data_IF_264141217254
#
_entry.id   IF_264141217254
#
_cell.length_a   1.000
_cell.length_b   1.000
_cell.length_c   1.000
_cell.angle_alpha   90.00
_cell.angle_beta   90.00
_cell.angle_gamma   90.00
#
_symmetry.space_group_name_H-M   'P 1'
#
loop_
_entity.id
_entity.type
_entity.pdbx_description
1 polymer ?
#
# COMPACT_ATOMS: atom_id res chain seq x y z
N UNK A 1 -24.88 12.34 25.93
CA UNK A 1 -24.14 13.05 25.70
C UNK A 1 -22.93 13.40 25.40
N UNK A 2 -22.16 14.12 24.87
CA UNK A 2 -20.74 14.66 24.82
C UNK A 2 -20.67 15.77 25.01
N UNK A 3 -19.47 16.68 26.20
CA UNK A 3 -19.35 17.44 26.67
C UNK A 3 -19.20 18.65 25.62
N UNK A 4 -18.34 18.00 24.30
CA UNK A 4 -17.55 18.73 23.22
C UNK A 4 -18.28 18.58 22.15
N UNK A 5 -18.35 19.18 21.40
CA UNK A 5 -18.42 19.33 19.41
C UNK A 5 -17.53 18.28 19.10
N UNK A 6 -18.41 17.38 18.05
CA UNK A 6 -17.36 16.48 17.13
C UNK A 6 -15.90 16.86 16.68
N UNK A 7 -15.73 18.32 16.11
CA UNK A 7 -14.50 18.74 15.89
C UNK A 7 -13.59 18.92 16.78
N UNK A 8 -13.98 19.83 18.20
CA UNK A 8 -13.64 19.39 19.31
C UNK A 8 -13.02 18.42 19.81
N UNK A 9 -13.74 17.06 19.87
CA UNK A 9 -12.99 16.08 20.08
C UNK A 9 -12.32 15.38 19.06
N UNK A 10 -12.25 15.75 18.00
CA UNK A 10 -11.87 15.18 16.63
C UNK A 10 -9.45 16.21 17.11
N UNK A 11 -10.21 17.37 17.37
CA UNK A 11 -8.33 18.40 17.48
C UNK A 11 -8.04 17.35 18.78
N UNK A 12 -8.82 17.03 20.00
CA UNK A 12 -8.22 16.57 21.20
C UNK A 12 -7.39 15.20 20.58
N UNK A 13 -8.43 14.43 20.00
CA UNK A 13 -8.38 12.85 20.11
C UNK A 13 -6.30 13.01 18.87
N UNK A 14 -6.55 13.76 17.87
CA UNK A 14 -5.60 14.55 17.01
C UNK A 14 -4.16 14.11 17.78
N UNK A 15 -4.14 15.60 18.91
CA UNK A 15 -3.04 16.22 19.32
C UNK A 15 -3.16 14.66 20.12
N UNK A 16 -4.09 13.83 20.91
CA UNK A 16 -3.26 12.76 21.88
C UNK A 16 -2.51 12.05 21.39
N UNK A 17 -2.97 11.11 19.76
CA UNK A 17 -2.38 10.43 18.63
C UNK A 17 -1.08 11.08 18.13
N UNK A 18 -0.87 12.37 18.21
CA UNK A 18 0.63 13.15 17.77
C UNK A 18 1.51 13.08 18.78
N UNK A 19 0.98 13.27 20.01
CA UNK A 19 1.97 13.17 21.04
C UNK A 19 2.57 11.49 21.05
N UNK A 20 1.47 10.71 21.23
CA UNK A 20 1.64 9.26 21.32
C UNK A 20 2.62 8.85 20.35
N UNK A 21 2.63 9.20 19.24
CA UNK A 21 3.37 8.54 17.97
C UNK A 21 4.58 9.29 18.20
N UNK A 22 5.32 10.41 18.48
CA UNK A 22 6.24 11.22 19.08
C UNK A 22 6.83 11.04 20.14
N UNK A 23 6.73 10.64 21.34
CA UNK A 23 6.53 9.82 22.35
C UNK A 23 7.20 8.57 22.15
N UNK A 24 6.40 7.76 21.69
CA UNK A 24 6.47 6.32 21.45
C UNK A 24 7.23 5.70 20.04
N UNK A 25 8.83 6.02 19.85
CA UNK A 25 9.10 6.14 18.61
C UNK A 25 9.21 4.58 17.25
N UNK A 26 9.26 3.64 18.76
CA UNK A 26 9.46 2.35 18.24
C UNK A 26 8.80 2.19 17.04
N UNK A 27 7.41 2.35 17.28
CA UNK A 27 6.69 1.49 15.98
C UNK A 27 7.20 2.12 14.77
N UNK A 28 7.24 3.38 14.57
CA UNK A 28 7.53 4.63 13.45
C UNK A 28 8.86 4.04 13.05
N UNK A 29 9.78 4.53 13.92
CA UNK A 29 11.39 3.68 13.64
C UNK A 29 11.37 2.59 13.33
N UNK A 30 10.59 1.39 13.66
CA UNK A 30 10.82 -0.23 13.38
C UNK A 30 9.91 0.10 11.62
N UNK A 31 8.99 0.38 11.01
CA UNK A 31 8.69 1.20 10.12
C UNK A 31 10.06 1.63 9.02
N UNK A 32 9.95 2.39 9.68
CA UNK A 32 11.48 3.41 8.57
C UNK A 32 12.39 2.73 8.39
N UNK A 33 12.93 2.48 9.66
CA UNK A 33 14.08 0.97 9.24
C UNK A 33 13.81 0.14 8.18
N UNK A 34 12.92 -0.53 8.37
CA UNK A 34 13.06 -1.61 7.71
C UNK A 34 12.44 -1.44 6.08
N UNK A 35 11.62 -0.11 5.80
CA UNK A 35 11.34 0.29 4.74
C UNK A 35 12.98 1.05 4.10
N UNK A 36 13.85 1.86 4.25
CA UNK A 36 14.97 1.77 4.52
C UNK A 36 16.22 0.62 3.89
N UNK A 37 15.99 -0.62 4.82
CA UNK A 37 16.42 -1.66 4.49
C UNK A 37 15.84 -2.37 2.94
N UNK A 38 14.50 -2.24 2.87
CA UNK A 38 14.48 -2.72 2.07
C UNK A 38 14.55 -2.09 0.65
N UNK A 39 14.38 -0.81 0.64
CA UNK A 39 15.04 0.15 -0.52
C UNK A 39 16.15 0.05 -1.13
N UNK A 40 17.69 0.04 0.28
CA UNK A 40 18.44 -0.07 -0.46
C UNK A 40 18.82 -1.54 -0.78
N UNK A 41 18.57 -2.94 0.37
CA UNK A 41 18.17 -4.22 -0.50
C UNK A 41 18.02 -4.24 -2.36
N UNK A 42 16.77 -3.57 -2.52
CA UNK A 42 16.00 -3.53 -3.74
C UNK A 42 16.88 -2.60 -4.72
N UNK A 43 17.69 -1.62 -4.19
CA UNK A 43 18.06 -1.17 -5.49
C UNK A 43 19.79 -1.43 -5.06
N UNK A 44 20.25 -1.96 -4.18
CA UNK A 44 21.43 -3.09 -4.55
C UNK A 44 22.15 -4.00 -5.72
N UNK A 45 20.56 -4.63 -5.18
CA UNK A 45 20.36 -6.16 -6.24
C UNK A 45 19.79 -6.02 -7.79
N UNK A 46 19.44 -4.69 -8.02
CA UNK A 46 18.67 -3.85 -8.95
C UNK A 46 19.57 -2.94 -9.41
N UNK A 47 20.52 -2.50 -8.89
CA UNK A 47 21.30 -1.36 -9.37
C UNK A 47 21.32 -1.28 -10.69
N UNK A 48 20.98 -0.20 -11.29
CA UNK A 48 21.19 0.59 -12.75
C UNK A 48 20.84 -0.37 -13.70
N UNK A 49 19.62 -1.42 -13.29
CA UNK A 49 18.95 -2.07 -14.18
C UNK A 49 17.75 -1.63 -15.45
N UNK A 50 17.77 0.18 -14.79
CA UNK A 50 16.97 0.64 -15.78
C UNK A 50 17.37 1.44 -16.97
N UNK A 51 18.62 1.20 -17.22
CA UNK A 51 19.30 1.60 -18.37
C UNK A 51 19.82 0.57 -19.68
N UNK A 52 19.81 -0.95 -19.13
CA UNK A 52 19.77 -2.11 -19.87
C UNK A 52 18.92 -2.96 -19.92
N UNK A 53 18.02 -3.09 -20.33
CA UNK A 53 16.64 -3.34 -20.49
C UNK A 53 16.94 -4.16 -22.50
N UNK A 54 17.46 -4.98 -22.11
CA UNK A 54 17.74 -5.55 -23.71
C UNK A 54 16.87 -7.07 -23.86
N UNK A 55 16.12 -8.02 -22.93
CA UNK A 55 15.81 -8.73 -23.12
C UNK A 55 14.08 -8.50 -21.88
N UNK A 56 13.48 -9.23 -22.49
CA UNK A 56 11.91 -9.72 -21.49
C UNK A 56 12.56 -10.18 -20.64
N UNK A 57 13.07 -11.34 -20.33
CA UNK A 57 13.68 -11.76 -18.72
C UNK A 57 13.69 -10.67 -17.83
N UNK A 58 14.90 -9.72 -18.39
CA UNK A 58 15.38 -8.78 -17.39
C UNK A 58 14.18 -7.53 -17.28
N UNK A 59 13.20 -7.25 -18.24
CA UNK A 59 12.11 -6.67 -17.91
C UNK A 59 10.92 -7.12 -16.71
N UNK A 60 10.99 -8.47 -17.13
CA UNK A 60 9.84 -9.11 -16.11
C UNK A 60 10.99 -9.66 -14.31
N UNK A 61 11.94 -9.27 -14.83
CA UNK A 61 12.64 -9.72 -13.81
C UNK A 61 12.44 -8.14 -12.40
N UNK A 62 12.94 -6.95 -13.22
CA UNK A 62 12.61 -5.56 -13.20
C UNK A 62 11.07 -5.55 -12.47
N UNK A 63 10.38 -5.79 -13.23
CA UNK A 63 8.88 -5.64 -12.80
C UNK A 63 8.10 -6.06 -11.44
N UNK A 64 8.77 -7.62 -11.79
CA UNK A 64 8.99 -8.77 -10.43
C UNK A 64 9.45 -7.75 -8.88
N UNK A 65 10.74 -7.13 -9.26
CA UNK A 65 11.12 -6.66 -7.96
C UNK A 65 10.26 -5.81 -7.46
N UNK A 66 9.87 -4.42 -8.60
CA UNK A 66 9.56 -4.05 -7.70
C UNK A 66 7.75 -3.95 -7.63
N UNK A 67 6.86 -5.23 -7.75
CA UNK A 67 5.90 -6.11 -6.87
C UNK A 67 6.42 -6.53 -5.51
N UNK A 68 7.38 -6.90 -5.79
CA UNK A 68 7.73 -7.96 -4.50
C UNK A 68 8.13 -6.73 -2.81
N UNK A 69 8.92 -5.69 -3.51
CA UNK A 69 9.05 -4.06 -3.03
C UNK A 69 7.88 -3.73 -2.20
N UNK A 70 6.65 -3.76 -3.12
CA UNK A 70 5.76 -2.72 -2.48
C UNK A 70 5.00 -3.95 -1.82
N UNK A 71 4.55 -4.98 -2.07
CA UNK A 71 3.65 -6.16 -1.34
C UNK A 71 4.94 -6.31 -0.02
N UNK A 72 6.06 -6.26 0.10
CA UNK A 72 7.11 -6.17 1.22
C UNK A 72 6.66 -5.15 2.11
N UNK A 73 7.17 -4.35 1.76
CA UNK A 73 6.78 -3.55 2.80
C UNK A 73 5.66 -2.90 2.96
N UNK A 74 4.48 -3.28 2.31
CA UNK A 74 3.07 -3.35 2.52
C UNK A 74 2.87 -3.93 3.21
N UNK A 75 3.35 -5.47 3.69
CA UNK A 75 3.22 -6.87 4.52
C UNK A 75 3.68 -6.07 5.95
N UNK A 76 4.71 -5.09 5.73
CA UNK A 76 5.50 -5.00 6.78
C UNK A 76 4.23 -3.39 7.94
N UNK A 77 4.01 -3.02 6.89
CA UNK A 77 3.40 -1.37 7.34
C UNK A 77 1.89 -1.94 7.93
N UNK A 78 1.48 -3.20 7.49
CA UNK A 78 -0.35 -3.54 7.81
C UNK A 78 0.41 -4.50 9.08
N UNK A 79 1.49 -5.17 9.34
CA UNK A 79 2.13 -6.24 10.68
C UNK A 79 2.46 -5.09 11.72
N UNK A 80 3.37 -3.97 11.48
CA UNK A 80 3.22 -2.97 12.82
C UNK A 80 2.27 -2.03 13.00
N UNK A 81 1.65 -1.92 12.23
CA UNK A 81 0.07 -1.17 12.61
C UNK A 81 -1.06 -2.17 13.82
N UNK A 82 -0.91 -3.16 13.70
CA UNK A 82 -1.99 -4.30 13.65
C UNK A 82 -1.63 -4.15 15.55
N UNK A 83 -0.76 -4.44 16.27
CA UNK A 83 -0.53 -4.32 17.84
C UNK A 83 -0.23 -3.02 18.30
N UNK A 84 -0.31 -1.72 17.58
CA UNK A 84 -0.54 -0.68 17.84
C UNK A 84 -1.87 0.03 18.06
N UNK A 85 -2.39 -0.43 17.10
CA UNK A 85 -3.75 -0.67 17.32
C UNK A 85 -4.75 -1.01 18.22
N UNK A 86 -4.30 -2.31 18.41
CA UNK A 86 -5.07 -3.15 19.74
C UNK A 86 -4.70 -2.61 20.57
N UNK A 87 -3.29 -2.45 20.94
CA UNK A 87 -3.05 -1.83 22.21
C UNK A 87 -4.09 -0.67 22.46
N UNK A 88 -3.83 0.75 21.75
CA UNK A 88 -4.77 1.84 21.38
C UNK A 88 -6.51 1.70 21.57
N UNK A 89 -6.98 0.34 20.95
CA UNK A 89 -8.64 0.38 21.23
C UNK A 89 -8.95 -0.21 22.72
N UNK A 90 -7.64 -0.89 23.52
CA UNK A 90 -7.97 -0.91 25.27
C UNK A 90 -8.11 0.15 25.47
N UNK A 91 -7.52 1.52 25.67
CA UNK A 91 -7.47 2.45 25.91
C UNK A 91 -8.84 3.26 25.27
N UNK A 92 -9.08 3.16 24.24
CA UNK A 92 -10.21 3.98 23.78
C UNK A 92 -11.49 3.42 24.16
N UNK A 93 -11.44 1.98 24.24
CA UNK A 93 -12.48 1.20 25.16
C UNK A 93 -13.33 1.48 26.35
N UNK A 94 -11.95 2.24 27.32
CA UNK A 94 -11.58 3.07 28.47
C UNK A 94 -12.30 4.29 28.76
N UNK A 95 -11.98 5.11 27.90
CA UNK A 95 -12.03 6.73 27.87
C UNK A 95 -13.51 6.59 27.45
N UNK A 96 -14.23 5.85 26.30
CA UNK A 96 -15.11 6.05 25.65
C UNK A 96 -16.64 5.04 26.83
N UNK A 97 -15.98 4.27 27.66
CA UNK A 97 -17.03 3.89 29.07
C UNK A 97 -17.08 5.42 29.84
N UNK A 98 -15.94 5.99 29.99
CA UNK A 98 -15.82 7.47 30.66
C UNK A 98 -16.46 8.36 30.60
N UNK A 99 -16.98 8.38 29.07
CA UNK A 99 -17.92 9.47 28.48
C UNK A 99 -17.08 10.70 27.74
N UNK A 100 -15.81 10.74 27.67
CA UNK A 100 -15.00 11.27 26.99
C UNK A 100 -15.22 11.74 25.47
N UNK A 101 -14.95 10.79 24.54
CA UNK A 101 -15.25 11.23 23.41
C UNK A 101 -15.73 9.82 22.34
N UNK A 102 -16.30 10.16 21.23
CA UNK A 102 -17.07 9.35 20.33
C UNK A 102 -16.27 8.27 19.53
N UNK A 103 -16.60 7.29 19.05
CA UNK A 103 -15.92 6.80 18.03
C UNK A 103 -15.00 7.25 16.65
N UNK A 104 -16.33 7.84 16.15
CA UNK A 104 -15.84 8.50 14.73
C UNK A 104 -14.59 9.73 15.08
N UNK A 105 -14.90 10.62 15.59
CA UNK A 105 -13.60 11.64 15.76
C UNK A 105 -12.18 11.10 16.38
N UNK A 106 -12.53 9.52 17.19
CA UNK A 106 -10.98 8.84 17.43
C UNK A 106 -10.32 8.35 16.17
N UNK A 107 -11.67 7.43 15.41
CA UNK A 107 -11.18 6.58 14.18
C UNK A 107 -10.30 7.66 12.97
N UNK A 108 -11.12 8.84 13.33
CA UNK A 108 -10.63 9.50 11.64
C UNK A 108 -9.25 10.37 12.26
N UNK A 109 -9.17 10.81 13.69
CA UNK A 109 -8.06 10.80 14.14
C UNK A 109 -6.62 10.19 13.94
N UNK A 110 -6.93 8.86 14.19
CA UNK A 110 -5.85 8.02 13.84
C UNK A 110 -5.95 7.50 12.44
N UNK A 111 -6.39 7.81 11.66
CA UNK A 111 -6.38 7.51 10.09
C UNK A 111 -5.56 8.65 9.59
N UNK A 112 -6.10 10.00 10.18
CA UNK A 112 -5.47 11.13 9.88
C UNK A 112 -3.75 11.01 10.35
N UNK A 113 -3.19 10.97 11.63
CA UNK A 113 -2.28 10.53 11.86
C UNK A 113 -1.10 9.69 11.34
N UNK A 114 -1.63 8.58 10.23
CA UNK A 114 -0.67 8.05 9.63
C UNK A 114 -0.54 8.63 8.49
N UNK A 115 -1.19 9.45 7.71
CA UNK A 115 -0.30 10.29 6.57
C UNK A 115 0.60 10.82 6.66
N UNK A 116 1.03 11.59 7.57
CA UNK A 116 2.34 12.33 7.39
C UNK A 116 3.46 11.49 7.27
N UNK A 117 3.43 10.33 8.25
CA UNK A 117 4.23 9.41 8.48
C UNK A 117 4.42 8.40 7.42
N UNK A 118 3.77 7.81 6.64
CA UNK A 118 3.35 6.95 5.19
C UNK A 118 4.37 8.05 4.41
N UNK A 119 3.96 9.40 4.32
CA UNK A 119 4.45 10.18 3.36
C UNK A 119 6.02 10.12 3.57
N UNK A 120 6.74 10.56 4.94
CA UNK A 120 7.82 10.75 4.85
C UNK A 120 8.62 8.99 4.69
N UNK A 121 8.06 8.26 5.15
CA UNK A 121 8.35 6.80 4.51
C UNK A 121 8.27 6.52 2.56
N UNK A 122 7.31 7.16 2.09
CA UNK A 122 7.35 6.70 0.78
C UNK A 122 8.10 7.72 -0.02
N UNK A 123 8.55 8.83 1.08
CA UNK A 123 9.64 10.20 -0.01
C UNK A 123 11.01 9.47 -0.20
N UNK A 124 11.51 9.08 1.23
CA UNK A 124 12.93 8.25 1.09
C UNK A 124 12.84 7.08 -0.01
N UNK A 125 11.81 6.32 0.57
CA UNK A 125 11.52 4.72 -0.68
C UNK A 125 11.73 4.61 -1.66
N UNK A 126 10.95 5.79 -2.76
CA UNK A 126 10.95 6.19 -4.20
C UNK A 126 12.06 6.85 -3.98
N UNK A 127 12.83 7.53 -3.75
CA UNK A 127 14.57 8.92 -4.00
C UNK A 127 15.20 7.62 -3.80
N UNK A 128 15.55 6.55 -3.27
CA UNK A 128 16.53 5.69 -2.88
C UNK A 128 16.14 4.32 -3.71
N UNK A 129 14.93 4.00 -4.27
CA UNK A 129 14.93 2.74 -5.14
C UNK A 129 14.90 3.43 -6.33
N UNK A 130 14.66 4.62 -7.26
CA UNK A 130 14.51 5.63 -8.07
C UNK A 130 15.51 5.64 -8.66
N UNK A 131 16.37 6.06 -7.71
CA UNK A 131 17.87 6.62 -8.27
C UNK A 131 18.66 5.54 -8.20
N UNK A 132 18.58 4.48 -7.56
CA UNK A 132 19.74 3.18 -7.61
C UNK A 132 18.97 2.41 -8.48
N UNK A 133 17.71 2.19 -9.30
CA UNK A 133 17.31 1.48 -10.46
C UNK A 133 17.52 2.19 -11.63
N UNK A 134 18.32 3.06 -11.28
CA UNK A 134 18.15 3.65 -12.32
C UNK A 134 16.97 4.14 -13.90
N UNK A 135 15.96 4.57 -13.01
CA UNK A 135 15.00 4.89 -14.24
C UNK A 135 14.87 6.18 -14.80
N UNK A 136 14.25 6.19 -15.48
CA UNK A 136 14.20 7.48 -16.47
C UNK A 136 13.75 8.51 -15.55
N UNK A 137 14.97 9.68 -15.39
CA UNK A 137 14.69 10.94 -14.48
C UNK A 137 13.34 12.43 -15.58
N UNK A 138 12.66 11.83 -15.24
CA UNK A 138 11.38 12.35 -15.92
C UNK A 138 10.36 12.69 -14.79
N UNK A 139 9.80 14.37 -14.39
CA UNK A 139 9.14 14.76 -13.33
C UNK A 139 8.08 13.93 -12.82
N UNK A 140 7.05 13.87 -14.23
CA UNK A 140 5.80 13.01 -13.99
C UNK A 140 6.69 11.63 -13.49
N UNK A 141 7.40 10.87 -14.69
CA UNK A 141 7.32 9.21 -13.95
C UNK A 141 7.58 9.22 -12.31
N UNK A 142 8.49 10.23 -12.40
CA UNK A 142 9.06 10.30 -10.65
C UNK A 142 7.70 10.36 -9.87
N UNK A 143 6.93 11.75 -9.75
CA UNK A 143 5.33 11.57 -9.36
C UNK A 143 4.91 10.83 -9.37
N UNK A 144 4.44 10.17 -10.57
CA UNK A 144 3.48 8.86 -10.73
C UNK A 144 3.87 7.91 -10.27
N UNK A 145 5.58 7.18 -9.95
CA UNK A 145 6.03 6.38 -9.13
C UNK A 145 5.40 6.65 -7.50
N UNK A 146 6.10 7.77 -6.73
CA UNK A 146 5.76 8.04 -5.89
C UNK A 146 4.46 8.31 -5.24
N UNK A 147 3.49 8.86 -6.05
CA UNK A 147 1.92 8.57 -5.91
C UNK A 147 1.19 7.34 -5.91
N UNK A 148 1.75 6.90 -6.49
CA UNK A 148 1.15 4.29 -6.98
C UNK A 148 1.65 4.30 -5.36
N UNK A 149 3.04 4.59 -4.80
CA UNK A 149 3.64 3.50 -3.91
C UNK A 149 3.12 4.39 -2.43
N UNK A 150 2.56 5.54 -2.44
CA UNK A 150 1.89 6.09 -1.57
C UNK A 150 0.89 5.68 -0.96
N UNK A 151 -0.05 5.73 -1.97
CA UNK A 151 -1.51 5.17 -1.94
C UNK A 151 -1.40 3.72 -1.25
N UNK A 152 -0.09 3.33 -1.94
CA UNK A 152 -0.12 1.52 -1.65
C UNK A 152 0.58 1.21 -0.25
N UNK A 153 1.43 2.01 0.13
CA UNK A 153 1.84 1.93 1.55
C UNK A 153 0.46 2.31 2.64
N UNK A 154 -0.62 3.63 2.21
CA UNK A 154 -1.14 4.29 2.59
C UNK A 154 -2.51 2.89 2.96
N UNK A 155 -2.69 2.21 2.05
CA UNK A 155 -4.00 1.22 1.96
C UNK A 155 -3.50 0.10 2.41
N UNK A 156 -2.35 -0.49 2.86
CA UNK A 156 -1.78 -1.54 3.24
C UNK A 156 -1.76 -1.19 5.16
N UNK A 157 -1.69 0.08 5.71
CA UNK A 157 -1.60 0.42 6.72
C UNK A 157 -3.09 0.75 7.05
N UNK A 158 -4.01 1.08 6.13
CA UNK A 158 -5.65 1.59 6.70
C UNK A 158 -6.25 -0.40 6.55
N UNK A 159 -5.41 -1.43 5.76
CA UNK A 159 -5.93 -2.32 5.81
C UNK A 159 -5.51 -3.11 7.16
N UNK A 160 -4.29 -2.78 7.64
CA UNK A 160 -4.19 -3.39 9.03
C UNK A 160 -4.94 -2.96 10.20
N UNK A 161 -5.26 -1.90 10.14
CA UNK A 161 -6.20 -1.03 10.80
C UNK A 161 -7.38 -1.73 10.93
N UNK A 162 -7.88 -2.10 9.68
CA UNK A 162 -9.05 -2.61 9.40
C UNK A 162 -9.00 -4.11 9.77
N UNK A 163 -8.23 -4.89 9.82
CA UNK A 163 -7.98 -5.96 10.27
C UNK A 163 -8.37 -6.26 11.65
N UNK A 164 -7.69 -5.69 12.71
CA UNK A 164 -7.31 -5.59 14.35
C UNK A 164 -9.10 -4.84 14.09
N UNK A 165 -9.77 -3.88 13.76
CA UNK A 165 -11.56 -3.67 14.20
C UNK A 165 -12.05 -4.70 14.08
N UNK A 166 -12.10 -5.34 12.98
CA UNK A 166 -13.06 -6.73 13.00
C UNK A 166 -12.72 -7.75 13.48
N UNK A 167 -11.59 -8.12 14.40
CA UNK A 167 -10.68 -9.04 14.95
C UNK A 167 -10.95 -8.84 16.68
N UNK A 168 -10.95 -9.69 17.42
CA UNK A 168 -11.06 -9.65 19.02
C UNK A 168 -9.54 -9.48 19.21
N UNK A 169 -8.29 -10.36 18.67
CA UNK A 169 -6.74 -9.91 18.82
C UNK A 169 -6.04 -9.60 17.54
N UNK A 170 -4.96 -9.20 17.99
CA UNK A 170 -3.74 -8.51 16.79
C UNK A 170 -3.50 -9.60 16.43
N UNK A 171 -3.28 -11.21 17.38
CA UNK A 171 -2.71 -12.49 16.52
C UNK A 171 -3.62 -13.09 15.37
N UNK A 172 -5.55 -12.86 15.79
CA UNK A 172 -5.91 -13.46 14.69
C UNK A 172 -6.30 -12.13 13.84
N UNK A 173 -6.30 -10.76 13.99
CA UNK A 173 -5.81 -9.90 12.47
C UNK A 173 -5.00 -9.91 11.97
N UNK A 174 -3.80 -10.84 12.51
CA UNK A 174 -2.75 -11.41 11.21
C UNK A 174 -3.06 -12.41 10.40
N UNK A 175 -3.43 -13.74 10.81
CA UNK A 175 -3.78 -14.83 10.18
C UNK A 175 -5.19 -14.31 9.42
N UNK A 176 -5.97 -13.38 9.57
CA UNK A 176 -7.12 -12.86 8.84
C UNK A 176 -6.20 -12.18 7.55
N UNK A 177 -4.92 -11.59 7.59
CA UNK A 177 -4.94 -10.50 6.75
C UNK A 177 -4.09 -11.21 6.12
N UNK A 178 -3.17 -12.32 6.55
CA UNK A 178 -2.37 -12.95 5.54
C UNK A 178 -2.67 -14.08 4.64
N UNK A 179 -4.45 -14.52 5.47
CA UNK A 179 -4.97 -15.11 4.52
C UNK A 179 -5.15 -14.26 2.93
N UNK A 180 -5.27 -13.48 3.15
CA UNK A 180 -6.16 -12.02 1.96
C UNK A 180 -4.57 -11.90 0.93
N UNK A 181 -3.10 -11.63 2.20
CA UNK A 181 -2.07 -11.34 0.94
C UNK A 181 -1.47 -12.55 -0.41
N UNK A 182 -2.06 -13.71 0.17
CA UNK A 182 -2.09 -14.60 -0.48
C UNK A 182 -2.73 -14.58 -1.63
N UNK A 183 -4.06 -13.87 -1.53
CA UNK A 183 -5.07 -13.78 -2.90
C UNK A 183 -4.66 -12.53 -3.43
N UNK A 184 -4.19 -12.03 -2.90
CA UNK A 184 -3.35 -10.24 -3.38
C UNK A 184 -2.49 -10.88 -4.69
N UNK A 185 -1.73 -11.67 -3.78
CA UNK A 185 -0.13 -11.99 -4.50
C UNK A 185 -0.92 -12.60 -5.96
N UNK A 186 -1.64 -14.12 -5.93
CA UNK A 186 -2.06 -14.75 -6.88
C UNK A 186 -2.61 -13.79 -8.05
N UNK A 187 -3.72 -12.67 -7.81
CA UNK A 187 -4.10 -12.26 -8.81
C UNK A 187 -3.83 -10.39 -8.91
N UNK A 188 -2.75 -10.65 -8.58
CA UNK A 188 -1.94 -9.17 -8.70
C UNK A 188 -1.55 -8.85 -10.34
N UNK A 189 -1.81 -9.40 -10.82
CA UNK A 189 -1.38 -9.95 -12.47
C UNK A 189 0.45 -9.69 -12.45
N UNK A 190 0.72 -10.12 -11.91
CA UNK A 190 2.17 -10.02 -12.22
C UNK A 190 2.31 -12.03 -12.14
N UNK A 191 1.39 -12.45 -11.63
CA UNK A 191 2.19 -14.63 -11.61
C UNK A 191 1.00 -14.83 -12.80
N UNK A 192 -0.34 -14.53 -12.80
CA UNK A 192 -1.21 -14.39 -13.55
C UNK A 192 -1.20 -13.12 -14.09
N UNK A 193 -0.57 -12.79 -15.75
CA UNK A 193 -1.36 -12.05 -16.20
C UNK A 193 -2.89 -11.57 -16.97
N UNK A 194 -2.94 -10.47 -16.91
CA UNK A 194 -4.76 -10.66 -17.02
C UNK A 194 -5.79 -11.19 -17.89
N UNK A 195 -4.58 -10.90 -18.92
CA UNK A 195 -5.80 -11.62 -20.15
C UNK A 195 -5.68 -13.09 -19.99
N UNK A 196 -4.80 -13.34 -18.96
CA UNK A 196 -4.64 -15.21 -18.84
C UNK A 196 -5.68 -15.89 -17.43
N UNK A 197 -6.15 -14.78 -17.06
CA UNK A 197 -7.16 -15.23 -15.76
C UNK A 197 -8.57 -15.15 -16.20
N UNK A 198 -9.13 -16.62 -16.21
CA UNK A 198 -10.73 -16.86 -16.68
C UNK A 198 -11.60 -16.05 -16.58
N UNK A 199 -12.58 -15.49 -17.28
CA UNK A 199 -13.75 -15.06 -17.45
C UNK A 199 -14.16 -14.93 -16.08
N UNK A 200 -14.37 -15.78 -15.13
CA UNK A 200 -15.30 -16.13 -14.08
C UNK A 200 -14.58 -15.65 -13.19
N UNK A 201 -13.16 -15.71 -12.87
CA UNK A 201 -12.09 -14.92 -11.69
C UNK A 201 -12.08 -14.01 -11.73
N UNK A 202 -12.29 -12.96 -13.59
CA UNK A 202 -11.41 -11.57 -13.29
C UNK A 202 -11.97 -10.68 -12.53
N UNK A 203 -13.34 -10.99 -11.98
CA UNK A 203 -13.83 -9.82 -11.00
C UNK A 203 -13.07 -9.87 -9.83
N UNK A 204 -12.03 -10.19 -9.25
CA UNK A 204 -11.67 -10.39 -8.01
C UNK A 204 -10.21 -9.95 -8.62
N UNK A 205 -9.34 -9.84 -9.44
CA UNK A 205 -8.68 -8.90 -10.31
C UNK A 205 -9.06 -7.64 -10.02
N UNK A 206 -10.40 -7.21 -10.47
CA UNK A 206 -10.28 -5.88 -10.26
C UNK A 206 -10.57 -5.15 -8.99
N UNK A 207 -10.78 -5.63 -7.56
CA UNK A 207 -11.65 -5.79 -6.83
C UNK A 207 -9.95 -5.90 -5.27
N UNK A 208 -8.46 -6.35 -6.26
CA UNK A 208 -7.53 -7.12 -5.71
C UNK A 208 -6.46 -5.09 -5.57
N UNK A 209 -6.44 -4.66 -4.15
CA UNK A 209 -5.52 -3.52 -4.50
C UNK A 209 -4.36 -3.55 -5.34
N UNK A 210 -3.55 -4.48 -4.54
CA UNK A 210 -1.97 -4.79 -5.00
C UNK A 210 -2.11 -5.33 -7.02
N UNK A 211 -3.29 -5.36 -7.92
CA UNK A 211 -3.15 -5.37 -9.03
C UNK A 211 -3.24 -3.89 -9.71
N UNK A 212 -3.72 -3.16 -9.29
CA UNK A 212 -4.13 -1.28 -8.79
C UNK A 212 -2.21 -0.96 -9.23
N UNK A 213 -1.79 -1.48 -7.86
CA UNK A 213 -0.49 -1.12 -7.91
C UNK A 213 -0.02 -1.37 -8.67
N UNK A 214 0.50 -2.79 -8.88
CA UNK A 214 1.32 -2.94 -10.29
C UNK A 214 1.27 -2.61 -11.61
N UNK A 215 -0.21 -2.49 -12.15
CA UNK A 215 -0.47 -1.76 -13.15
C UNK A 215 0.54 -0.19 -13.26
N UNK A 216 -0.05 0.31 -12.21
CA UNK A 216 0.25 1.41 -11.91
C UNK A 216 1.61 1.73 -12.18
N UNK A 217 2.64 1.10 -11.45
CA UNK A 217 4.07 0.85 -11.37
C UNK A 217 4.56 0.76 -12.82
N UNK A 218 4.04 -0.98 -13.12
CA UNK A 218 4.58 -1.01 -14.83
C UNK A 218 3.95 0.19 -15.99
N UNK A 219 2.68 0.98 -16.02
CA UNK A 219 2.93 1.56 -16.94
C UNK A 219 2.98 2.76 -16.94
N UNK A 220 3.61 3.13 -15.48
CA UNK A 220 4.21 5.08 -15.34
C UNK A 220 5.87 4.76 -16.02
N UNK A 221 6.07 3.48 -15.89
CA UNK A 221 7.43 3.71 -15.99
C UNK A 221 7.97 3.12 -17.39
N UNK A 222 7.06 2.25 -17.71
CA UNK A 222 7.67 1.58 -19.21
C UNK A 222 6.78 1.49 -20.14
N UNK A 223 5.20 2.06 -19.62
CA UNK A 223 4.13 2.11 -21.34
C UNK A 223 4.52 2.97 -22.13
N UNK A 224 5.14 3.90 -22.21
CA UNK A 224 5.74 4.82 -23.01
C UNK A 224 7.54 4.25 -23.55
N UNK A 225 7.86 3.45 -23.08
CA UNK A 225 8.99 3.18 -24.03
C UNK A 225 8.88 2.44 -24.81
N UNK A 226 9.93 3.00 -26.00
CA UNK A 226 9.68 2.58 -27.40
C UNK A 226 10.97 1.27 -27.45
N UNK A 227 11.85 1.43 -26.58
CA UNK A 227 13.48 0.34 -26.96
C UNK A 227 12.63 -1.11 -27.18
N UNK A 228 13.67 -1.53 -28.16
CA UNK A 228 13.08 -2.69 -28.38
C UNK A 228 14.12 -3.96 -27.34
N UNK A 229 13.15 -4.76 -27.08
CA UNK A 229 13.52 -6.31 -26.32
C UNK A 229 13.26 -6.89 -27.26
N UNK A 230 14.14 -8.40 -26.75
CA UNK A 230 14.40 -9.54 -27.62
C UNK A 230 13.45 -10.72 -26.83
N UNK A 231 12.43 -10.93 -27.14
CA UNK A 231 11.69 -12.13 -26.36
C UNK A 231 11.71 -13.84 -27.29
N UNK A 232 12.50 -14.65 -26.34
CA UNK A 232 12.44 -15.91 -26.78
C UNK A 232 10.99 -16.43 -27.22
N UNK A 233 11.88 -16.53 -28.78
CA UNK A 233 10.67 -17.46 -29.54
C UNK A 233 9.64 -16.55 -29.91
N UNK A 234 10.19 -15.35 -30.20
CA UNK A 234 9.12 -14.61 -30.78
C UNK A 234 9.99 -13.26 -31.18
N UNK A 235 9.68 -12.36 -32.68
CA UNK A 235 10.01 -11.44 -33.00
C UNK A 235 10.29 -10.20 -31.85
N UNK A 236 11.70 -9.30 -32.09
CA UNK A 236 11.72 -8.20 -31.12
C UNK A 236 10.93 -7.35 -31.36
N UNK A 237 10.41 -6.66 -30.55
CA UNK A 237 9.19 -6.00 -29.77
C UNK A 237 9.37 -5.00 -28.94
N UNK A 238 8.92 -3.60 -29.15
CA UNK A 238 8.95 -2.76 -28.30
C UNK A 238 8.50 -3.11 -26.76
N UNK A 239 8.96 -2.23 -25.87
CA UNK A 239 8.63 -2.72 -24.17
C UNK A 239 7.16 -2.29 -24.45
N UNK A 240 6.74 -0.98 -24.73
CA UNK A 240 5.80 -0.79 -24.61
C UNK A 240 4.46 -1.88 -25.49
N UNK A 241 4.66 -2.17 -26.35
CA UNK A 241 3.69 -3.42 -27.36
C UNK A 241 3.66 -4.65 -26.20
N UNK A 242 5.15 -5.09 -25.47
CA UNK A 242 4.82 -6.63 -25.10
C UNK A 242 3.99 -6.16 -23.51
N UNK A 243 4.26 -4.91 -22.49
CA UNK A 243 3.34 -4.96 -21.97
C UNK A 243 1.76 -4.67 -22.04
N UNK A 244 2.00 -4.38 -23.22
CA UNK A 244 0.31 -4.04 -23.52
C UNK A 244 -0.47 -5.42 -23.85
N UNK A 245 -0.16 -6.35 -24.83
CA UNK A 245 0.12 -7.74 -25.25
C UNK A 245 0.16 -8.91 -23.92
N UNK A 246 0.76 -9.14 -23.49
CA UNK A 246 1.47 -9.98 -22.42
C UNK A 246 0.72 -9.70 -21.41
N UNK A 247 0.96 -8.41 -20.56
CA UNK A 247 0.26 -8.35 -19.47
C UNK A 247 -1.24 -7.28 -19.41
N UNK A 248 -1.89 -7.24 -20.89
CA UNK A 248 -2.71 -6.69 -20.97
C UNK A 248 -2.94 -5.18 -20.39
N UNK A 249 -2.07 -4.62 -19.78
CA UNK A 249 -2.05 -2.91 -19.46
C UNK A 249 -1.67 -2.22 -20.64
N UNK A 250 -2.76 -0.97 -20.75
CA UNK A 250 -2.95 -0.25 -21.10
C UNK A 250 -2.48 1.54 -20.44
N UNK A 251 -2.15 2.10 -21.50
CA UNK A 251 -1.93 3.47 -20.96
C UNK A 251 -2.77 4.47 -20.88
N UNK A 252 -3.88 4.37 -21.49
CA UNK A 252 -5.23 5.36 -21.16
C UNK A 252 -6.44 4.69 -20.17
N UNK A 253 -5.69 3.87 -19.54
CA UNK A 253 -6.58 3.26 -18.15
C UNK A 253 -5.65 3.89 -17.20
N UNK A 254 -4.60 4.66 -16.95
CA UNK A 254 -3.72 4.90 -15.89
C UNK A 254 -4.70 6.58 -15.14
N UNK A 255 -5.86 7.00 -16.11
CA UNK A 255 -6.73 7.98 -15.41
C UNK A 255 -7.39 7.03 -14.20
N UNK A 256 -7.66 6.04 -14.45
CA UNK A 256 -8.32 5.29 -13.81
C UNK A 256 -7.87 4.38 -12.45
N UNK A 257 -6.66 4.23 -12.64
CA UNK A 257 -5.77 3.45 -11.38
C UNK A 257 -5.77 4.69 -10.25
N UNK A 258 -4.88 5.82 -10.63
CA UNK A 258 -5.14 7.16 -9.69
C UNK A 258 -6.96 6.79 -8.83
N UNK A 259 -7.72 7.34 -9.08
CA UNK A 259 -8.60 7.28 -8.36
C UNK A 259 -8.92 6.13 -7.38
N UNK A 260 -8.74 4.86 -8.15
CA UNK A 260 -9.23 3.61 -7.25
C UNK A 260 -8.24 3.42 -6.24
N UNK A 261 -6.69 3.83 -6.28
CA UNK A 261 -5.97 3.64 -5.50
C UNK A 261 -5.96 4.18 -4.39
N UNK A 262 -7.12 5.55 -3.96
CA UNK A 262 -7.21 6.53 -3.42
C UNK A 262 -8.48 5.85 -2.98
N UNK A 263 -9.36 5.47 -3.33
CA UNK A 263 -10.75 4.48 -3.20
C UNK A 263 -10.64 3.45 -2.42
N UNK A 264 -9.76 2.40 -2.27
CA UNK A 264 -9.25 1.60 -1.56
C UNK A 264 -8.54 1.95 -0.23
N UNK A 265 -7.46 2.87 -0.47
CA UNK A 265 -7.60 3.63 0.74
C UNK A 265 -8.37 4.13 1.70
N UNK A 266 -9.63 5.15 1.06
CA UNK A 266 -10.47 5.78 1.86
C UNK A 266 -11.33 4.50 2.43
N UNK A 267 -11.73 3.49 1.40
CA UNK A 267 -12.70 2.68 1.58
C UNK A 267 -12.24 1.60 3.14
N UNK A 268 -10.76 1.29 3.06
CA UNK A 268 -10.09 0.44 4.31
C UNK A 268 -10.56 1.77 5.73
N UNK A 269 -9.75 2.45 5.34
CA UNK A 269 -10.32 3.91 6.87
C UNK A 269 -11.47 4.05 6.97
N UNK A 270 -12.92 3.43 6.23
CA UNK A 270 -14.17 3.72 6.54
C UNK A 270 -14.55 2.12 7.23
N UNK A 271 -14.19 1.35 6.44
CA UNK A 271 -14.39 0.30 7.10
C UNK A 271 -13.71 -0.11 8.64
N UNK A 272 -12.46 0.44 8.91
CA UNK A 272 -12.11 0.37 9.90
C UNK A 272 -13.00 1.69 10.77
N UNK A 273 -13.16 2.66 10.89
CA UNK A 273 -14.43 3.49 11.60
C UNK A 273 -15.51 3.36 11.98
N UNK A 274 -16.04 2.43 10.69
CA UNK A 274 -17.74 1.62 10.93
C UNK A 274 -17.25 0.77 12.04
N UNK A 275 -16.49 -0.47 11.75
CA UNK A 275 -16.14 -1.80 12.30
C UNK A 275 -15.63 -1.44 13.62
N UNK A 276 -14.99 -0.26 14.05
CA UNK A 276 -14.72 0.42 15.95
C UNK A 276 -15.83 0.64 16.56
N UNK A 277 -16.69 1.42 15.02
CA UNK A 277 -18.09 1.89 15.85
C UNK A 277 -19.20 0.98 16.84
N UNK A 278 -19.11 -0.16 15.52
CA UNK A 278 -20.11 -1.28 15.48
C UNK A 278 -19.93 -2.54 16.68
N UNK A 279 -18.62 -2.71 16.10
CA UNK A 279 -17.65 -4.06 16.97
C UNK A 279 -17.42 -3.95 18.41
N UNK A 280 -17.71 -4.32 19.22
CA UNK A 280 -17.27 -4.44 20.73
C UNK A 280 -16.60 -5.90 21.23
N UNK A 281 -14.83 -5.91 21.40
CA UNK A 281 -14.15 -6.76 21.63
C UNK A 281 -13.84 -7.20 23.02
N UNK A 282 -14.39 -5.90 24.20
CA UNK A 282 -14.14 -6.06 25.11
C UNK A 282 -14.73 -7.33 25.97
N UNK A 283 -13.46 -7.72 26.77
CA UNK A 283 -13.99 -8.69 27.44
C UNK A 283 -13.98 -8.38 29.08
N UNK A 284 -15.05 -8.59 29.58
CA UNK A 284 -15.18 -7.99 30.82
C UNK A 284 -14.48 -8.80 32.27
#
# INVERSE_FOLDING_TARGET
EYSQSIIGQFKACLWKHWLTYWRSPDYNLVRFSFTLFTALLLGSIFWKIGSNIGDANTLRMVIGAMYTAVMFVGINNCSSVQPIVSIERTVFYRERAAGMYSAMPYAIAQVVMEIPYVFVQTSYYTLIVYAMMSFQWTAAKFFWFFFVSYFSFLYFTYYGMMTVSISPNHEVAGIFAAAFYSLFNLFSGFFIPRPKIPKWWIWYYWICPLAWTVYGLIVTQYGDMEDIITVPGQPNQTISYYITHHFGYHRSFMAVVAPVLVLFAVFFAFMYALCLKKLNFQTR
#
